data_IF_752157302180
#
_entry.id   IF_752157302180
#
_cell.length_a   1.000
_cell.length_b   1.000
_cell.length_c   1.000
_cell.angle_alpha   90.00
_cell.angle_beta   90.00
_cell.angle_gamma   90.00
#
_symmetry.space_group_name_H-M   'P 1'
#
loop_
_entity.id
_entity.type
_entity.pdbx_description
1 polymer ?
#
# COMPACT_ATOMS: atom_id res chain seq x y z
N UNK A 1 -8.94 -24.22 -12.04
CA UNK A 1 -9.23 -22.84 -11.88
C UNK A 1 -7.98 -23.36 -11.09
N UNK A 2 -6.69 -22.33 -10.83
CA UNK A 2 -5.89 -22.44 -10.21
C UNK A 2 -5.94 -21.37 -8.96
N UNK A 3 -6.47 -22.34 -7.98
CA UNK A 3 -6.78 -20.96 -6.99
C UNK A 3 -5.21 -20.40 -6.78
N UNK A 4 -4.96 -19.11 -6.81
CA UNK A 4 -3.94 -18.57 -6.00
C UNK A 4 -3.27 -19.19 -4.85
N UNK A 5 -2.55 -19.29 -4.77
CA UNK A 5 -1.91 -20.28 -3.63
C UNK A 5 -1.48 -18.88 -2.66
N UNK A 6 -2.12 -19.08 -1.20
CA UNK A 6 -1.85 -18.40 -0.03
C UNK A 6 -0.85 -17.12 -0.10
N UNK A 7 0.12 -16.96 -0.55
CA UNK A 7 1.13 -16.07 -0.98
C UNK A 7 0.95 -15.50 -2.04
N UNK A 8 0.05 -15.46 -2.90
CA UNK A 8 0.26 -14.39 -4.06
C UNK A 8 -0.26 -12.87 -3.68
N UNK A 9 0.60 -11.44 -3.92
CA UNK A 9 -0.03 -10.39 -3.78
C UNK A 9 -1.47 -10.15 -4.68
N UNK A 10 -2.18 -10.08 -3.93
CA UNK A 10 -3.86 -9.74 -4.55
C UNK A 10 -3.60 -8.81 -5.78
N UNK A 11 -4.17 -9.40 -7.27
CA UNK A 11 -4.06 -8.18 -8.06
C UNK A 11 -5.17 -6.99 -8.07
N UNK A 12 -4.62 -5.74 -8.49
CA UNK A 12 -5.59 -4.91 -8.45
C UNK A 12 -6.97 -5.25 -8.81
N UNK A 13 -7.56 -5.97 -9.82
CA UNK A 13 -8.82 -6.54 -9.89
C UNK A 13 -9.31 -7.55 -8.84
N UNK A 14 -8.84 -8.04 -8.43
CA UNK A 14 -9.21 -8.65 -7.46
C UNK A 14 -10.24 -8.08 -6.49
N UNK A 15 -11.61 -8.91 -6.51
CA UNK A 15 -12.87 -7.68 -5.45
C UNK A 15 -12.66 -7.27 -4.66
N UNK A 16 -11.65 -8.03 -3.79
CA UNK A 16 -11.65 -7.16 -2.34
C UNK A 16 -10.47 -6.17 -2.28
N UNK A 17 -9.82 -5.87 -3.48
CA UNK A 17 -9.24 -5.27 -3.29
C UNK A 17 -9.60 -4.15 -4.06
N UNK A 18 -10.91 -3.99 -5.08
CA UNK A 18 -12.04 -3.26 -5.34
C UNK A 18 -12.95 -2.48 -4.55
N UNK A 19 -13.34 -3.66 -3.57
CA UNK A 19 -14.17 -3.72 -2.74
C UNK A 19 -13.66 -2.30 -1.24
N UNK A 20 -12.44 -2.77 -0.93
CA UNK A 20 -11.81 -1.78 -0.24
C UNK A 20 -11.63 -0.05 -0.48
N UNK A 21 -10.85 -0.83 -2.13
CA UNK A 21 -10.97 1.04 -2.66
C UNK A 21 -12.12 1.89 -2.87
N UNK A 22 -12.73 1.05 -3.11
CA UNK A 22 -14.34 2.07 -3.01
C UNK A 22 -14.20 3.08 -1.94
N UNK A 23 -14.57 1.91 -0.66
CA UNK A 23 -14.72 2.80 0.55
C UNK A 23 -13.45 3.37 0.86
N UNK A 24 -12.48 3.03 0.39
CA UNK A 24 -11.15 3.90 1.35
C UNK A 24 -10.84 5.35 0.12
N UNK A 25 -11.37 5.35 -1.36
CA UNK A 25 -11.39 6.67 -1.29
C UNK A 25 -12.32 7.79 -0.93
N UNK A 26 -13.25 6.96 -1.02
CA UNK A 26 -14.50 7.94 -0.20
C UNK A 26 -14.21 8.72 0.94
N UNK A 27 -13.08 8.00 2.13
CA UNK A 27 -12.84 8.61 2.67
C UNK A 27 -11.57 8.87 3.13
N UNK A 28 -10.71 8.99 1.93
CA UNK A 28 -9.30 9.63 1.51
C UNK A 28 -9.56 10.76 1.52
N UNK A 29 -11.26 11.38 1.51
CA UNK A 29 -11.39 12.81 0.94
C UNK A 29 -10.44 13.50 -0.53
N UNK A 30 -10.16 12.20 -1.33
CA UNK A 30 -9.49 12.42 -2.62
C UNK A 30 -9.97 13.43 -3.64
N UNK A 31 -11.38 13.66 -3.29
CA UNK A 31 -12.30 14.06 -4.09
C UNK A 31 -12.07 15.30 -3.50
N UNK A 32 -11.61 16.56 -2.79
CA UNK A 32 -11.70 17.38 -2.14
C UNK A 32 -9.92 18.41 -1.65
N UNK A 33 -9.72 18.77 -2.64
CA UNK A 33 -9.08 20.23 -3.19
C UNK A 33 -8.41 20.18 -4.60
N UNK A 34 -8.54 21.00 -5.56
CA UNK A 34 -7.62 21.12 -6.59
C UNK A 34 -6.21 21.31 -6.46
N UNK A 35 -4.99 21.11 -6.25
CA UNK A 35 -3.96 21.76 -6.44
C UNK A 35 -3.09 20.73 -7.03
N UNK A 36 -2.56 21.01 -8.08
CA UNK A 36 -1.90 20.28 -9.33
C UNK A 36 -2.27 19.31 -9.92
N UNK A 37 -3.04 18.40 -9.36
CA UNK A 37 -3.14 17.11 -10.17
C UNK A 37 -4.36 17.61 -11.35
N UNK A 38 -4.48 17.64 -12.71
CA UNK A 38 -5.79 17.55 -13.72
C UNK A 38 -6.79 16.93 -13.41
N UNK A 39 -7.75 16.48 -13.90
CA UNK A 39 -8.92 15.67 -13.98
C UNK A 39 -8.26 14.32 -14.21
N UNK A 40 -7.94 13.43 -13.47
CA UNK A 40 -7.51 12.19 -13.37
C UNK A 40 -7.95 10.89 -13.41
N UNK A 41 -8.15 9.98 -14.06
CA UNK A 41 -8.69 8.78 -14.77
C UNK A 41 -7.69 7.95 -13.39
N UNK A 42 -7.17 8.42 -12.93
CA UNK A 42 -6.39 7.64 -11.73
C UNK A 42 -7.53 7.32 -10.50
N UNK A 43 -8.81 8.02 -10.24
CA UNK A 43 -9.57 7.74 -9.31
C UNK A 43 -10.26 6.66 -9.10
N UNK A 44 -10.05 5.81 -10.63
CA UNK A 44 -11.29 4.51 -10.68
C UNK A 44 -10.17 2.96 -10.25
N UNK A 45 -9.15 2.66 -10.61
CA UNK A 45 -7.93 1.87 -10.66
C UNK A 45 -7.62 2.13 -9.01
N UNK A 46 -7.68 0.85 -8.42
CA UNK A 46 -7.10 0.47 -7.26
C UNK A 46 -5.78 0.43 -7.26
N UNK A 47 -4.72 0.96 -6.32
CA UNK A 47 -3.20 1.22 -6.57
C UNK A 47 -2.69 -0.25 -5.54
N UNK A 48 -1.67 -0.69 -5.96
CA UNK A 48 -0.97 -1.83 -5.49
C UNK A 48 -1.15 -2.37 -4.56
N UNK A 49 -2.26 -3.41 -4.28
CA UNK A 49 -2.12 -4.21 -2.93
C UNK A 49 -0.84 -5.03 -2.72
N UNK A 50 -0.21 -5.19 -1.24
CA UNK A 50 1.06 -6.00 -1.10
C UNK A 50 0.68 -6.49 0.83
N UNK A 51 1.64 -7.47 0.57
CA UNK A 51 1.60 -7.78 2.59
C UNK A 51 3.20 -7.59 2.72
N UNK A 52 3.51 -7.52 3.65
CA UNK A 52 5.01 -7.08 4.28
C UNK A 52 5.38 -8.54 5.16
N UNK A 53 6.86 -8.58 4.73
CA UNK A 53 7.32 -9.60 4.97
C UNK A 53 7.44 -11.01 4.29
N UNK A 54 7.80 -12.03 4.65
CA UNK A 54 7.59 -13.35 3.62
C UNK A 54 6.78 -14.28 4.00
N UNK A 55 6.11 -13.57 5.57
CA UNK A 55 5.37 -14.83 6.54
C UNK A 55 4.03 -13.97 6.43
N UNK A 56 2.98 -14.67 6.89
CA UNK A 56 1.67 -14.21 7.41
C UNK A 56 1.80 -13.71 8.65
N UNK A 57 2.58 -13.91 9.99
CA UNK A 57 3.17 -13.83 10.70
C UNK A 57 3.83 -12.14 11.20
N UNK A 58 4.36 -11.93 9.96
CA UNK A 58 4.83 -10.68 9.45
C UNK A 58 4.25 -10.19 9.18
N UNK A 59 3.46 -9.95 8.42
CA UNK A 59 2.36 -9.68 7.76
C UNK A 59 1.15 -8.79 8.59
N UNK A 60 0.69 -9.53 9.39
CA UNK A 60 -0.16 -9.63 10.86
C UNK A 60 0.48 -8.55 11.35
N UNK A 61 2.18 -8.69 11.66
CA UNK A 61 2.59 -8.20 12.79
C UNK A 61 3.18 -6.24 12.45
N UNK A 62 3.42 -6.15 11.43
CA UNK A 62 4.20 -5.51 10.60
C UNK A 62 2.64 -4.21 10.33
N UNK A 63 1.22 -4.90 9.95
CA UNK A 63 -0.18 -4.42 10.03
C UNK A 63 -0.46 -3.82 11.50
N UNK A 64 -0.42 -4.61 12.33
CA UNK A 64 -0.86 -4.15 13.58
C UNK A 64 -0.07 -2.76 14.43
N UNK A 65 1.31 -3.10 14.09
CA UNK A 65 2.26 -2.10 14.41
C UNK A 65 1.66 -0.59 13.93
N UNK A 66 1.92 -0.64 12.38
CA UNK A 66 1.19 0.53 11.43
C UNK A 66 -0.04 0.91 11.75
N UNK A 67 -0.87 0.18 12.09
CA UNK A 67 -2.61 0.72 12.19
C UNK A 67 -2.55 1.28 14.14
N UNK A 68 -1.82 0.91 14.48
CA UNK A 68 -1.56 1.42 16.09
C UNK A 68 -0.98 2.62 15.57
N UNK A 69 -0.03 2.86 15.12
CA UNK A 69 1.15 4.38 15.35
C UNK A 69 0.81 5.22 14.14
N UNK A 70 -0.20 4.55 13.41
CA UNK A 70 -0.89 5.82 12.14
C UNK A 70 0.50 5.62 11.41
N UNK A 71 1.87 5.66 11.15
CA UNK A 71 2.66 5.84 10.61
C UNK A 71 3.84 4.05 10.26
N UNK A 72 4.26 3.73 9.45
CA UNK A 72 5.58 2.54 9.59
C UNK A 72 6.53 2.65 8.79
N UNK A 73 7.54 2.32 8.32
CA UNK A 73 8.85 2.17 7.62
C UNK A 73 8.79 1.12 7.05
N UNK A 74 9.28 1.12 5.98
CA UNK A 74 9.80 -0.36 4.83
C UNK A 74 11.24 -0.20 4.11
N UNK A 75 11.84 -1.06 4.46
CA UNK A 75 13.55 -1.06 3.80
C UNK A 75 13.68 -2.19 2.80
N UNK A 76 14.34 -1.83 2.10
CA UNK A 76 14.61 -3.04 0.82
C UNK A 76 16.20 -2.51 0.24
N UNK A 77 16.84 -3.36 -0.14
CA UNK A 77 17.66 -3.41 -0.91
C UNK A 77 17.89 -2.49 -2.27
N UNK A 78 18.56 -1.93 -2.36
CA UNK A 78 18.34 -0.46 -3.82
C UNK A 78 18.63 -1.54 -5.02
N UNK A 79 19.41 -2.60 -5.08
CA UNK A 79 18.91 -3.36 -6.37
C UNK A 79 17.88 -4.11 -6.10
N UNK A 80 16.92 -4.59 -5.57
CA UNK A 80 15.21 -5.01 -5.61
C UNK A 80 14.71 -3.65 -6.49
N UNK A 81 14.90 -2.65 -6.96
CA UNK A 81 13.85 -1.55 -7.14
C UNK A 81 14.53 -1.55 -8.76
N UNK A 82 15.36 -2.02 -8.85
CA UNK A 82 16.00 -1.92 -10.29
C UNK A 82 16.47 -0.18 -11.02
N UNK A 83 15.97 -0.09 -11.77
CA UNK A 83 15.39 1.60 -12.37
C UNK A 83 14.25 2.57 -11.72
N UNK A 84 13.23 1.54 -11.31
CA UNK A 84 12.15 2.57 -10.87
C UNK A 84 12.04 2.21 -9.32
N UNK A 85 12.62 3.57 -8.48
CA UNK A 85 12.25 3.67 -7.29
C UNK A 85 10.94 4.30 -6.61
N UNK A 86 10.37 4.22 -5.51
CA UNK A 86 9.42 4.93 -4.82
C UNK A 86 9.23 6.17 -4.88
N UNK A 87 8.22 6.23 -4.77
CA UNK A 87 7.83 8.03 -5.19
C UNK A 87 7.05 8.24 -3.83
N UNK A 88 7.26 9.98 -3.36
CA UNK A 88 6.40 10.28 -2.29
C UNK A 88 4.49 10.72 -3.01
N UNK A 89 4.12 10.57 -2.12
CA UNK A 89 2.31 10.94 -2.29
C UNK A 89 1.98 9.94 -3.38
N UNK A 90 2.74 8.70 -4.08
CA UNK A 90 2.59 7.23 -4.06
C UNK A 90 1.25 6.70 -3.05
N UNK A 91 -0.07 5.96 -3.02
CA UNK A 91 -0.81 5.11 -2.67
C UNK A 91 -0.36 3.48 -3.25
N UNK A 92 -1.01 3.34 -1.99
CA UNK A 92 -0.32 1.75 -1.72
C UNK A 92 -1.95 1.03 -0.60
N UNK A 93 -1.68 -0.27 -1.58
CA UNK A 93 -2.71 -1.05 -0.15
C UNK A 93 -2.23 -2.48 0.56
N UNK A 94 -2.20 -2.17 1.95
CA UNK A 94 -1.62 -2.88 2.86
C UNK A 94 -2.69 -4.11 2.90
N UNK A 95 -2.07 -5.45 2.56
CA UNK A 95 -2.66 -6.59 3.67
C UNK A 95 -2.41 -7.36 4.67
N UNK A 96 -3.23 -7.88 5.22
CA UNK A 96 -2.89 -9.10 6.73
C UNK A 96 -1.94 -9.77 5.52
N UNK A 97 -2.01 -10.97 6.62
CA UNK A 97 -1.12 -12.33 6.32
C UNK A 97 -2.13 -12.89 5.91
N UNK A 98 -3.45 -13.27 4.99
CA UNK A 98 -4.11 -13.92 4.82
C UNK A 98 -4.47 -13.19 3.14
N UNK A 99 -3.84 -12.10 3.06
CA UNK A 99 -3.85 -11.21 1.73
C UNK A 99 -5.10 -10.62 1.73
N UNK A 100 -5.56 -10.00 3.01
CA UNK A 100 -7.03 -8.95 3.00
C UNK A 100 -6.77 -7.91 2.93
N UNK A 101 -6.95 -6.95 2.07
CA UNK A 101 -7.12 -5.69 2.15
C UNK A 101 -7.22 -4.85 2.95
N UNK A 102 -6.25 -4.00 4.42
CA UNK A 102 -7.03 -3.67 5.56
C UNK A 102 -6.35 -2.46 5.81
N UNK A 103 -5.45 -1.90 5.10
CA UNK A 103 -4.96 -0.27 5.22
C UNK A 103 -4.79 0.26 3.98
N UNK A 104 -5.10 1.36 3.38
CA UNK A 104 -4.47 2.50 2.01
C UNK A 104 -3.44 3.39 2.75
N UNK A 105 -2.10 3.16 2.58
CA UNK A 105 -1.28 3.81 2.93
C UNK A 105 -0.71 5.17 1.78
N UNK A 106 0.05 6.26 2.51
CA UNK A 106 0.99 7.03 1.19
C UNK A 106 2.03 6.91 1.73
N UNK A 107 2.56 6.72 0.63
CA UNK A 107 4.83 7.49 0.95
C UNK A 107 4.89 8.40 1.00
N UNK A 108 5.08 9.22 1.84
CA UNK A 108 5.54 10.37 3.12
C UNK A 108 6.98 10.70 2.66
N UNK A 109 7.58 9.79 2.37
CA UNK A 109 9.42 10.09 2.08
C UNK A 109 9.85 8.87 1.62
N UNK A 110 10.92 9.20 0.94
CA UNK A 110 11.81 8.10 0.34
C UNK A 110 13.36 8.40 0.88
N UNK A 111 13.76 7.07 1.26
CA UNK A 111 15.35 7.91 1.56
C UNK A 111 16.47 6.88 1.41
N UNK A 112 17.85 7.18 0.50
CA UNK A 112 18.33 6.21 -0.26
C UNK A 112 19.94 6.33 0.65
N UNK A 113 20.28 5.29 1.11
CA UNK A 113 21.50 5.16 2.10
C UNK A 113 22.20 3.87 2.46
N UNK A 114 23.12 4.00 2.15
CA UNK A 114 24.19 2.43 2.10
C UNK A 114 23.44 1.70 1.29
N UNK A 115 22.86 1.86 0.19
CA UNK A 115 22.47 0.69 -0.92
C UNK A 115 21.17 -0.04 -0.24
N UNK A 116 20.57 0.78 0.74
CA UNK A 116 19.22 0.25 1.29
C UNK A 116 18.00 1.33 0.52
N UNK A 117 17.07 1.62 0.17
CA UNK A 117 16.00 2.57 0.27
C UNK A 117 14.96 1.95 1.47
N UNK A 118 14.44 3.34 1.97
CA UNK A 118 13.86 3.43 3.13
C UNK A 118 12.84 3.71 2.42
N UNK A 119 10.91 3.89 3.10
CA UNK A 119 9.98 4.22 2.71
C UNK A 119 9.22 4.83 3.85
N UNK A 120 9.14 5.77 3.96
CA UNK A 120 8.05 6.21 5.30
C UNK A 120 6.50 6.42 4.85
N UNK A 121 5.80 5.97 5.44
CA UNK A 121 4.73 5.45 5.30
C UNK A 121 3.30 6.26 6.10
N UNK A 122 2.26 6.55 6.01
CA UNK A 122 1.02 6.58 6.72
C UNK A 122 0.34 5.97 6.34
N UNK A 123 -1.46 5.66 6.99
CA UNK A 123 -2.21 5.37 6.98
C UNK A 123 -2.89 6.50 6.50
N UNK A 124 -3.43 6.59 5.34
CA UNK A 124 -4.96 7.28 4.74
C UNK A 124 -6.30 6.78 5.07
N UNK A 125 -6.19 5.55 5.72
CA UNK A 125 -7.55 5.32 5.93
C UNK A 125 -7.44 3.64 6.10
N UNK A 126 -7.83 3.08 7.16
CA UNK A 126 -7.79 1.55 7.86
C UNK A 126 -9.26 1.42 7.61
N UNK A 127 -9.69 0.35 7.12
CA UNK A 127 -10.68 -0.53 6.78
C UNK A 127 -10.69 -1.61 8.41
N UNK A 128 -12.02 -1.95 8.44
CA UNK A 128 -12.61 -3.07 9.48
C UNK A 128 -12.20 -4.04 9.75
#
# INVERSE_FOLDING_TARGET
MTEPGPDAVPEPDHPEVRAFWDLARFHAKLNAAPTYFGPTTLESVPPPAWSFGETAEEADSFLFAILRDEVGETSAPLEDYGDELPVEGVLSILCDGAGQPRALLETTGVGISNGVVTEWLRVVYAGD
#
